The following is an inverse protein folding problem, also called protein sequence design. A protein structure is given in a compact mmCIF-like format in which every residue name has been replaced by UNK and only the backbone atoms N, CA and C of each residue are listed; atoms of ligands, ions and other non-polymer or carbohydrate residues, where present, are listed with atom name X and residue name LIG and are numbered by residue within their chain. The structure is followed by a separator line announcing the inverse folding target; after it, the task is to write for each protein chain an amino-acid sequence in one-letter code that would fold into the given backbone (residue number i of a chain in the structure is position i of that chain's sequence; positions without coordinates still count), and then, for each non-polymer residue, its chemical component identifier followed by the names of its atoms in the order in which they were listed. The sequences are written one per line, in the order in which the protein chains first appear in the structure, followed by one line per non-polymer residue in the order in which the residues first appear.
data_IF_915647765342
#
_entry.id   IF_915647765342
#
_cell.length_a   1.000
_cell.length_b   1.000
_cell.length_c   1.000
_cell.angle_alpha   90.00
_cell.angle_beta   90.00
_cell.angle_gamma   90.00
#
_symmetry.space_group_name_H-M   'P 1'
#
loop_
_entity.id
_entity.type
_entity.pdbx_description
1 polymer ?
#
# COMPACT_ATOMS: atom_id res chain seq x y z
N UNK A 1 44.01 -4.10 -18.18
CA UNK A 1 42.67 -3.68 -17.72
C UNK A 1 41.73 -4.39 -17.91
N UNK A 2 41.38 -5.80 -17.10
CA UNK A 2 40.22 -6.17 -17.16
C UNK A 2 38.98 -5.85 -17.17
N UNK A 3 38.37 -5.63 -18.74
CA UNK A 3 37.08 -4.84 -18.45
C UNK A 3 35.77 -5.68 -17.91
N UNK A 4 35.45 -5.07 -16.62
CA UNK A 4 34.48 -5.22 -15.73
C UNK A 4 33.25 -5.52 -17.08
N UNK A 5 33.19 -6.52 -16.92
CA UNK A 5 31.57 -7.40 -17.74
C UNK A 5 30.71 -6.83 -17.38
N UNK A 6 30.09 -5.91 -18.02
CA UNK A 6 28.52 -5.20 -17.36
C UNK A 6 27.53 -6.07 -16.91
N UNK A 7 26.47 -6.36 -16.43
CA UNK A 7 25.45 -6.65 -16.00
C UNK A 7 24.90 -6.47 -16.90
N UNK A 8 23.60 -7.60 -17.53
CA UNK A 8 22.64 -6.94 -18.29
C UNK A 8 21.64 -7.77 -17.83
N UNK A 9 20.35 -7.49 -17.90
CA UNK A 9 19.24 -7.45 -17.51
C UNK A 9 18.30 -7.96 -18.69
N UNK A 10 17.91 -9.18 -19.17
CA UNK A 10 16.79 -9.19 -20.50
C UNK A 10 16.09 -10.33 -20.10
N UNK A 11 14.69 -10.58 -21.16
CA UNK A 11 13.85 -11.40 -20.62
C UNK A 11 14.51 -12.73 -21.13
N UNK A 12 14.35 -14.20 -20.12
CA UNK A 12 15.14 -14.99 -20.86
C UNK A 12 14.09 -15.94 -21.83
N UNK A 13 15.38 -16.54 -22.42
CA UNK A 13 14.54 -17.66 -23.17
C UNK A 13 13.74 -18.50 -22.76
N UNK A 14 13.08 -18.66 -23.21
CA UNK A 14 11.61 -19.41 -22.34
C UNK A 14 11.69 -20.85 -22.75
N UNK A 15 12.86 -21.53 -24.02
CA UNK A 15 13.32 -22.58 -24.55
C UNK A 15 14.32 -22.95 -23.52
N UNK A 16 14.91 -22.12 -22.79
CA UNK A 16 16.01 -22.35 -22.21
C UNK A 16 15.98 -24.21 -21.00
N UNK A 17 16.78 -24.71 -21.04
CA UNK A 17 16.58 -25.76 -20.52
C UNK A 17 17.08 -25.53 -18.50
N UNK A 18 17.86 -24.34 -18.77
CA UNK A 18 18.38 -23.51 -17.51
C UNK A 18 17.04 -22.73 -16.58
N UNK A 19 16.14 -21.83 -17.66
CA UNK A 19 15.47 -21.35 -17.32
C UNK A 19 14.02 -22.33 -16.51
N UNK A 20 13.82 -23.32 -17.47
CA UNK A 20 12.90 -24.40 -17.67
C UNK A 20 13.29 -24.79 -15.58
N UNK A 21 14.75 -25.06 -15.29
CA UNK A 21 14.89 -25.45 -14.12
C UNK A 21 14.63 -24.39 -12.90
N UNK A 22 15.13 -23.02 -13.03
CA UNK A 22 15.16 -22.26 -12.85
C UNK A 22 13.42 -22.22 -11.92
N UNK A 23 12.46 -22.28 -12.93
CA UNK A 23 11.25 -22.15 -12.56
C UNK A 23 10.66 -22.86 -11.53
N UNK A 24 10.76 -24.29 -12.07
CA UNK A 24 10.67 -25.47 -11.50
C UNK A 24 11.29 -25.38 -9.67
N UNK A 25 12.39 -24.52 -9.16
CA UNK A 25 13.09 -24.22 -8.14
C UNK A 25 12.04 -23.32 -7.59
N UNK A 26 11.69 -22.34 -8.57
CA UNK A 26 10.31 -21.37 -7.73
C UNK A 26 9.06 -22.29 -7.26
N UNK A 27 8.55 -22.91 -8.17
CA UNK A 27 7.28 -23.35 -8.06
C UNK A 27 7.61 -24.42 -6.77
N UNK A 28 8.92 -25.36 -6.53
CA UNK A 28 8.69 -26.20 -5.45
C UNK A 28 9.32 -25.33 -4.14
N UNK A 29 9.54 -24.31 -4.24
CA UNK A 29 10.31 -23.22 -3.08
C UNK A 29 8.97 -22.98 -2.30
N UNK A 30 9.73 -23.28 -0.73
CA UNK A 30 8.13 -23.26 0.20
C UNK A 30 7.70 -21.81 0.46
N UNK A 31 6.74 -21.84 0.82
CA UNK A 31 5.84 -20.36 0.74
C UNK A 31 5.15 -20.78 2.36
N UNK A 32 6.04 -19.49 3.11
CA UNK A 32 5.18 -19.52 4.63
C UNK A 32 4.20 -18.57 4.54
N UNK A 33 3.31 -18.10 4.38
CA UNK A 33 2.49 -16.81 4.13
C UNK A 33 3.05 -16.38 5.25
N UNK A 34 2.86 -14.94 5.66
CA UNK A 34 2.87 -13.99 6.62
C UNK A 34 1.17 -14.50 7.35
N UNK A 35 1.65 -14.73 9.41
CA UNK A 35 0.44 -15.14 9.85
C UNK A 35 -0.41 -14.49 9.63
N UNK A 36 -2.19 -15.15 9.09
CA UNK A 36 -3.34 -13.90 8.63
C UNK A 36 -3.28 -13.84 7.43
N UNK A 37 -1.97 -14.14 5.98
CA UNK A 37 -2.57 -13.78 4.80
C UNK A 37 -3.19 -15.26 4.21
N UNK A 38 -4.31 -15.23 3.44
CA UNK A 38 -4.83 -16.07 3.13
C UNK A 38 -4.19 -16.12 1.41
N UNK A 39 -4.16 -17.51 1.30
CA UNK A 39 -3.55 -17.85 -0.43
C UNK A 39 -4.89 -17.18 -0.89
N UNK A 40 -4.58 -16.61 -2.19
CA UNK A 40 -5.63 -16.09 -3.91
C UNK A 40 -5.12 -17.19 -4.64
N UNK A 41 -5.60 -18.29 -4.82
CA UNK A 41 -5.19 -19.38 -6.67
C UNK A 41 -5.74 -18.75 -7.17
N UNK A 42 -4.80 -18.17 -8.22
CA UNK A 42 -4.76 -17.63 -9.73
C UNK A 42 -5.36 -19.10 -10.41
N UNK A 43 -6.17 -18.60 -11.62
CA UNK A 43 -6.68 -19.86 -12.52
C UNK A 43 -5.45 -19.94 -13.34
N UNK A 44 -4.32 -19.44 -13.26
CA UNK A 44 -3.36 -19.75 -14.80
C UNK A 44 -2.17 -19.46 -13.18
N UNK A 45 -2.24 -19.67 -11.78
CA UNK A 45 -1.42 -20.04 -10.89
C UNK A 45 -0.18 -20.61 -11.53
N UNK A 46 1.31 -20.46 -11.19
CA UNK A 46 2.02 -21.11 -12.02
C UNK A 46 2.63 -21.47 -12.86
N UNK A 47 1.50 -20.91 -13.95
CA UNK A 47 2.27 -21.14 -15.24
C UNK A 47 2.82 -19.53 -15.70
N UNK A 48 3.80 -20.25 -16.95
CA UNK A 48 4.86 -18.85 -17.43
C UNK A 48 3.97 -18.15 -18.60
N UNK A 49 3.37 -16.78 -18.36
CA UNK A 49 2.50 -16.47 -19.23
C UNK A 49 3.44 -14.91 -19.69
N UNK A 50 3.20 -14.88 -20.67
CA UNK A 50 3.95 -13.37 -21.76
C UNK A 50 2.89 -12.46 -21.68
N UNK A 51 2.96 -11.47 -20.54
CA UNK A 51 2.50 -10.23 -20.78
C UNK A 51 2.72 -8.90 -21.39
N UNK A 52 1.65 -8.28 -21.89
CA UNK A 52 1.83 -7.27 -22.34
C UNK A 52 2.36 -6.33 -21.67
N UNK A 53 3.33 -4.81 -22.05
CA UNK A 53 3.53 -4.36 -20.90
C UNK A 53 3.20 -2.62 -21.47
N UNK A 54 1.98 -1.73 -20.96
CA UNK A 54 1.28 -0.97 -21.43
C UNK A 54 1.72 -0.34 -20.40
N UNK A 55 2.64 0.90 -20.92
CA UNK A 55 2.68 2.28 -20.29
C UNK A 55 2.04 3.99 -20.34
N UNK A 56 0.65 3.80 -20.96
CA UNK A 56 -0.29 4.42 -21.53
C UNK A 56 -0.08 5.55 -20.08
N UNK A 57 -0.50 4.58 -18.78
CA UNK A 57 -0.98 5.79 -17.70
C UNK A 57 -0.21 6.30 -17.30
N UNK A 58 1.70 6.30 -17.43
CA UNK A 58 2.81 7.13 -17.11
C UNK A 58 2.82 6.92 -15.40
N UNK A 59 2.92 5.57 -14.95
CA UNK A 59 2.92 5.23 -13.92
C UNK A 59 4.76 5.22 -13.56
N UNK A 60 4.60 4.82 -12.21
CA UNK A 60 6.07 4.91 -11.86
C UNK A 60 6.59 4.31 -11.71
N UNK A 61 8.18 3.85 -12.32
CA UNK A 61 8.79 2.44 -11.75
C UNK A 61 8.98 2.29 -10.81
N UNK A 62 8.99 0.73 -10.88
CA UNK A 62 9.36 0.12 -9.33
C UNK A 62 8.41 0.44 -8.41
N UNK A 63 7.25 0.40 -9.14
CA UNK A 63 5.85 0.48 -7.79
C UNK A 63 4.52 -0.41 -8.32
N UNK A 64 5.07 -1.46 -8.95
CA UNK A 64 4.12 -1.88 -9.55
C UNK A 64 3.18 -2.59 -8.94
N UNK A 65 2.97 -3.16 -7.67
CA UNK A 65 2.21 -3.31 -6.09
C UNK A 65 1.08 -2.16 -6.58
N UNK A 66 1.85 -1.00 -6.29
CA UNK A 66 0.59 0.71 -6.29
C UNK A 66 -0.01 1.08 -7.95
N UNK A 67 1.15 0.93 -8.80
CA UNK A 67 0.08 0.97 -10.04
C UNK A 67 -0.98 -0.02 -10.46
N UNK A 68 -0.57 -0.92 -9.92
CA UNK A 68 -1.65 -2.13 -10.39
C UNK A 68 -2.91 -1.65 -9.39
N UNK A 69 -2.75 -1.50 -8.31
CA UNK A 69 -4.31 -0.68 -7.30
C UNK A 69 -4.61 0.28 -7.85
N UNK A 70 -4.19 1.25 -8.31
CA UNK A 70 -4.91 2.40 -8.69
C UNK A 70 -5.34 1.85 -10.18
N UNK A 71 -4.24 1.07 -10.74
CA UNK A 71 -5.48 0.77 -12.12
C UNK A 71 -6.49 -0.14 -11.88
N UNK A 72 -6.77 -0.64 -10.54
CA UNK A 72 -8.23 -1.38 -10.56
C UNK A 72 -8.90 -0.34 -9.87
N UNK A 73 -8.61 0.63 -8.97
CA UNK A 73 -9.67 1.90 -8.28
C UNK A 73 -10.00 2.55 -9.48
N UNK A 74 -9.38 2.49 -10.52
CA UNK A 74 -9.52 3.60 -11.69
C UNK A 74 -10.46 2.77 -12.60
N UNK A 75 -9.98 1.44 -12.80
CA UNK A 75 -10.47 0.69 -14.23
C UNK A 75 -11.29 -0.39 -13.94
N UNK A 76 -11.57 -1.18 -12.80
CA UNK A 76 -12.30 -2.35 -12.34
C UNK A 76 -10.89 -3.51 -12.70
N UNK A 77 -11.37 -4.75 -12.82
CA UNK A 77 -10.63 -5.77 -12.74
C UNK A 77 -9.85 -6.37 -11.35
N UNK A 78 -8.27 -6.64 -11.23
CA UNK A 78 -7.89 -7.45 -10.18
C UNK A 78 -6.12 -6.92 -10.42
N UNK A 79 -5.48 -7.42 -9.30
CA UNK A 79 -4.09 -7.44 -9.09
C UNK A 79 -3.80 -8.93 -9.01
N UNK A 80 -2.94 -9.11 -10.18
CA UNK A 80 -2.46 -10.48 -9.99
C UNK A 80 -0.66 -10.25 -9.10
N UNK A 81 -0.48 -10.63 -8.42
CA UNK A 81 0.41 -11.16 -7.89
C UNK A 81 1.43 -12.11 -8.11
N UNK A 82 2.74 -12.29 -8.95
CA UNK A 82 4.10 -13.04 -8.57
C UNK A 82 5.47 -13.07 -8.88
N UNK A 83 5.50 -13.25 -10.19
CA UNK A 83 7.07 -13.02 -10.38
C UNK A 83 7.53 -12.72 -11.85
N UNK A 84 7.78 -11.94 -11.84
CA UNK A 84 8.81 -10.94 -13.34
C UNK A 84 9.76 -12.01 -13.48
N UNK A 85 9.74 -12.78 -14.42
CA UNK A 85 11.30 -13.49 -14.87
C UNK A 85 12.33 -12.91 -15.34
N UNK A 86 13.55 -12.47 -15.05
CA UNK A 86 14.72 -12.05 -15.44
C UNK A 86 15.72 -12.63 -15.52
N UNK A 87 16.81 -12.74 -16.88
CA UNK A 87 18.12 -13.22 -16.89
C UNK A 87 19.05 -11.96 -16.92
N UNK A 88 20.27 -12.49 -15.93
CA UNK A 88 21.10 -11.21 -16.08
C UNK A 88 22.13 -12.27 -16.06
N UNK A 89 22.84 -11.27 -17.36
CA UNK A 89 23.92 -11.94 -18.08
C UNK A 89 25.23 -10.86 -17.93
N UNK A 90 26.66 -11.68 -17.98
CA UNK A 90 27.98 -11.05 -17.45
C UNK A 90 28.50 -11.84 -16.11
N UNK A 91 29.15 -11.34 -15.25
CA UNK A 91 29.62 -12.01 -14.52
C UNK A 91 28.86 -11.71 -13.10
N UNK A 92 28.38 -12.92 -12.17
CA UNK A 92 27.38 -13.32 -11.66
C UNK A 92 26.16 -13.63 -12.26
N UNK A 93 25.93 -14.28 -13.57
CA UNK A 93 25.26 -14.51 -14.56
C UNK A 93 23.85 -15.33 -13.63
N UNK A 94 22.79 -15.27 -13.58
CA UNK A 94 22.14 -15.33 -12.70
C UNK A 94 20.19 -15.38 -13.51
N UNK A 95 19.38 -15.94 -12.90
CA UNK A 95 17.76 -15.59 -12.96
C UNK A 95 17.35 -14.96 -11.90
N UNK A 96 16.18 -14.37 -12.09
CA UNK A 96 15.72 -13.12 -11.47
C UNK A 96 14.53 -13.76 -10.99
N UNK A 97 13.77 -14.01 -10.08
CA UNK A 97 12.37 -13.54 -9.85
C UNK A 97 12.00 -12.73 -9.26
N UNK A 98 11.69 -11.71 -9.89
CA UNK A 98 11.55 -10.21 -8.90
C UNK A 98 9.77 -10.20 -8.62
N UNK A 99 9.50 -10.38 -7.88
CA UNK A 99 8.15 -9.90 -6.87
C UNK A 99 7.78 -9.06 -7.47
N UNK A 100 6.38 -8.92 -8.48
CA UNK A 100 6.06 -8.23 -8.96
C UNK A 100 3.82 -8.34 -9.06
N UNK A 101 3.53 -7.23 -9.77
CA UNK A 101 2.31 -6.93 -9.80
C UNK A 101 1.85 -6.86 -10.87
N UNK A 102 0.85 -7.53 -11.50
CA UNK A 102 0.11 -7.19 -13.33
C UNK A 102 -1.36 -6.76 -12.95
N UNK A 103 -2.10 -5.91 -14.37
CA UNK A 103 -3.58 -6.09 -13.51
C UNK A 103 -3.72 -6.67 -14.59
N UNK A 104 -5.31 -7.39 -14.54
CA UNK A 104 -5.82 -8.64 -15.18
C UNK A 104 -7.24 -7.61 -14.84
N UNK A 105 -7.64 -7.05 -16.22
CA UNK A 105 -8.87 -6.24 -16.34
C UNK A 105 -10.00 -7.35 -16.86
N UNK A 106 -10.82 -6.66 -16.85
CA UNK A 106 -12.61 -7.29 -17.23
C UNK A 106 -13.04 -8.62 -17.82
N UNK A 107 -12.11 -8.46 -18.86
CA UNK A 107 -11.80 -9.36 -19.98
C UNK A 107 -10.75 -10.29 -19.50
N UNK A 108 -10.32 -10.45 -18.56
CA UNK A 108 -9.76 -11.76 -18.14
C UNK A 108 -8.12 -11.32 -19.07
N UNK A 109 -8.08 -10.47 -19.63
CA UNK A 109 -6.60 -10.39 -19.91
C UNK A 109 -5.79 -9.37 -18.66
N UNK A 110 -3.73 -10.24 -19.09
CA UNK A 110 -3.03 -9.39 -18.10
C UNK A 110 -2.07 -8.45 -18.78
N UNK A 111 -1.88 -7.63 -17.69
CA UNK A 111 -1.27 -6.18 -18.58
C UNK A 111 -0.23 -5.62 -17.32
N UNK A 112 1.12 -5.77 -17.24
CA UNK A 112 2.04 -5.12 -17.08
C UNK A 112 1.81 -3.37 -16.93
N UNK A 113 0.92 -2.85 -16.41
CA UNK A 113 1.25 -1.10 -16.29
C UNK A 113 2.01 -0.50 -15.74
N UNK A 114 3.24 -1.38 -15.48
CA UNK A 114 4.61 -0.45 -15.01
C UNK A 114 5.47 -0.65 -15.57
N UNK A 115 6.07 0.78 -16.15
CA UNK A 115 7.26 0.89 -16.57
C UNK A 115 8.41 0.09 -16.26
N UNK A 116 9.35 -0.69 -17.36
CA UNK A 116 10.37 -1.68 -16.54
C UNK A 116 11.94 -0.87 -16.77
N UNK A 117 12.64 -1.34 -16.26
CA UNK A 117 13.90 -0.49 -16.86
C UNK A 117 15.02 -1.01 -18.59
N UNK A 118 14.00 -1.96 -18.96
CA UNK A 118 15.19 -2.00 -20.19
C UNK A 118 13.80 -1.79 -21.30
N UNK A 119 12.98 -1.48 -20.89
CA UNK A 119 11.58 -0.68 -21.39
C UNK A 119 11.20 -1.82 -22.75
N UNK A 120 11.33 -3.11 -21.97
CA UNK A 120 10.53 -4.35 -23.07
C UNK A 120 8.91 -4.03 -23.29
N UNK A 121 8.40 -4.77 -24.59
CA UNK A 121 7.08 -4.57 -24.85
C UNK A 121 6.48 -5.77 -24.12
N UNK A 122 6.82 -7.19 -23.08
CA UNK A 122 5.97 -7.70 -22.25
C UNK A 122 7.23 -8.50 -21.68
N UNK A 123 7.06 -8.85 -20.85
CA UNK A 123 7.65 -9.76 -19.69
C UNK A 123 7.36 -10.92 -19.50
N UNK A 124 7.87 -12.31 -19.19
CA UNK A 124 7.58 -13.32 -18.83
C UNK A 124 7.21 -13.49 -16.91
N UNK A 125 5.93 -13.48 -16.86
CA UNK A 125 5.42 -13.59 -15.45
C UNK A 125 4.75 -14.67 -15.35
N UNK A 126 5.06 -15.27 -13.49
CA UNK A 126 4.62 -16.41 -13.45
C UNK A 126 3.66 -16.05 -11.96
N UNK A 127 2.04 -15.71 -12.41
CA UNK A 127 1.43 -15.79 -10.94
C UNK A 127 1.59 -16.54 -10.28
N UNK A 128 1.35 -16.18 -9.11
CA UNK A 128 1.73 -16.77 -7.28
C UNK A 128 1.32 -16.63 -6.41
N UNK A 129 -0.18 -17.23 -6.22
CA UNK A 129 -1.18 -16.88 -5.17
C UNK A 129 -0.42 -17.01 -3.76
N UNK A 130 0.58 -17.43 -3.99
CA UNK A 130 1.49 -17.77 -2.38
C UNK A 130 2.22 -16.91 -2.20
N UNK A 131 2.37 -15.67 -3.13
CA UNK A 131 3.75 -14.05 -3.59
C UNK A 131 2.76 -13.18 -2.95
N UNK A 132 1.64 -13.25 -1.91
CA UNK A 132 0.75 -12.25 -1.68
C UNK A 132 1.50 -10.86 -1.37
N UNK A 133 1.45 -9.58 -2.14
CA UNK A 133 1.75 -8.53 -1.00
C UNK A 133 0.57 -7.83 -0.28
N UNK A 134 0.79 -7.34 0.97
CA UNK A 134 -0.14 -7.15 2.24
C UNK A 134 -0.05 -5.82 2.41
N UNK A 135 -1.14 -4.78 1.51
CA UNK A 135 -0.88 -3.52 1.62
C UNK A 135 -0.86 -3.04 2.95
N UNK A 136 -1.82 -3.55 3.76
CA UNK A 136 -1.65 -2.89 4.90
C UNK A 136 -0.93 -2.86 5.87
N UNK A 137 -0.26 -3.96 5.71
CA UNK A 137 0.91 -4.25 6.97
C UNK A 137 2.63 -3.38 6.19
N UNK A 138 2.25 -3.55 4.20
CA UNK A 138 3.53 -3.30 3.86
C UNK A 138 4.35 -4.43 3.55
N UNK A 139 4.20 -5.11 3.50
CA UNK A 139 4.70 -6.35 3.38
C UNK A 139 4.62 -7.62 2.18
N UNK A 140 5.69 -7.65 1.85
CA UNK A 140 6.22 -8.41 0.49
C UNK A 140 7.14 -9.32 0.46
N UNK A 141 6.90 -10.62 -0.25
CA UNK A 141 8.02 -11.41 -0.86
C UNK A 141 9.37 -10.96 -1.28
N UNK A 142 10.33 -11.40 -0.76
CA UNK A 142 11.72 -10.61 -1.22
C UNK A 142 12.31 -11.15 -2.91
N UNK A 143 12.41 -10.63 -3.48
CA UNK A 143 13.46 -11.39 -4.74
C UNK A 143 13.73 -11.99 -4.75
N UNK A 144 13.74 -13.27 -5.45
CA UNK A 144 14.79 -14.69 -5.93
C UNK A 144 15.92 -14.27 -6.94
N UNK A 145 17.17 -14.23 -6.23
CA UNK A 145 18.50 -14.40 -7.18
C UNK A 145 18.83 -15.84 -7.58
N UNK A 146 18.88 -16.39 -8.49
CA UNK A 146 18.84 -17.94 -8.71
C UNK A 146 20.27 -18.12 -10.05
N UNK A 147 21.65 -19.13 -9.78
CA UNK A 147 22.42 -19.51 -10.38
C UNK A 147 22.22 -20.97 -11.12
N UNK A 148 22.23 -21.50 -9.98
CA UNK A 148 21.64 -22.90 -9.97
C UNK A 148 20.81 -23.43 -8.75
N UNK A 149 20.44 -24.67 -8.51
CA UNK A 149 19.88 -25.23 -7.66
C UNK A 149 20.73 -25.14 -6.24
N UNK A 150 21.76 -25.38 -6.11
CA UNK A 150 22.70 -25.46 -5.03
C UNK A 150 22.98 -23.80 -4.66
N UNK A 151 23.18 -22.73 -5.79
CA UNK A 151 23.54 -21.14 -5.47
C UNK A 151 22.45 -20.38 -5.62
N UNK A 152 21.42 -20.32 -4.62
CA UNK A 152 20.66 -19.04 -5.18
C UNK A 152 20.48 -18.32 -3.58
N UNK A 153 19.62 -17.30 -3.78
CA UNK A 153 19.30 -16.09 -2.87
C UNK A 153 18.33 -15.30 -2.96
N UNK A 154 17.32 -15.23 -1.46
CA UNK A 154 16.55 -14.09 -1.37
C UNK A 154 17.19 -12.98 -1.07
N UNK A 155 16.72 -11.79 -2.06
CA UNK A 155 17.31 -10.71 -2.03
C UNK A 155 17.63 -10.09 -0.41
N UNK A 156 18.60 -9.34 0.44
CA UNK A 156 18.64 -8.67 1.42
C UNK A 156 18.63 -9.91 2.51
N UNK A 157 18.45 -11.61 2.19
CA UNK A 157 18.81 -12.14 3.66
C UNK A 157 20.66 -13.13 3.17
N UNK A 158 21.15 -12.81 4.60
CA UNK A 158 22.19 -13.68 4.84
C UNK A 158 22.41 -14.94 4.61
N UNK A 159 21.27 -15.43 4.62
CA UNK A 159 21.19 -17.22 4.41
C UNK A 159 20.26 -17.58 3.46
N UNK A 160 20.10 -19.21 3.02
CA UNK A 160 19.79 -19.66 1.54
C UNK A 160 18.23 -20.47 2.68
N UNK A 161 17.55 -19.79 2.67
CA UNK A 161 16.07 -20.61 4.01
C UNK A 161 15.49 -21.11 1.87
N UNK A 162 15.36 -22.01 1.70
CA UNK A 162 13.97 -23.17 1.01
C UNK A 162 12.87 -22.21 0.82
N UNK A 163 12.62 -20.93 1.95
CA UNK A 163 11.28 -20.54 2.30
C UNK A 163 11.23 -19.35 1.48
N UNK A 164 10.27 -18.57 1.20
CA UNK A 164 10.12 -17.32 0.31
C UNK A 164 10.38 -16.36 1.70
N UNK A 165 11.77 -15.75 0.92
CA UNK A 165 12.02 -14.66 2.19
C UNK A 165 10.91 -13.56 1.74
N UNK A 166 10.42 -12.45 3.03
CA UNK A 166 9.63 -11.44 3.06
C UNK A 166 10.37 -10.60 3.84
N UNK A 167 9.73 -9.42 3.36
CA UNK A 167 10.31 -8.09 4.04
C UNK A 167 9.32 -7.19 4.34
N UNK A 168 9.79 -6.06 5.24
CA UNK A 168 8.90 -4.78 5.38
C UNK A 168 8.99 -4.37 4.51
N UNK A 169 8.37 -3.05 4.16
CA UNK A 169 9.13 -1.91 3.12
C UNK A 169 8.86 -0.57 4.19
N UNK A 170 10.04 -0.15 3.94
CA UNK A 170 9.78 1.66 4.36
C UNK A 170 9.44 2.60 3.36
N UNK A 171 7.79 3.12 3.15
CA UNK A 171 8.11 4.54 2.62
C UNK A 171 8.22 5.29 2.72
N UNK A 172 8.75 6.24 1.76
CA UNK A 172 9.35 7.48 2.35
C UNK A 172 8.51 8.42 2.44
N UNK A 173 8.13 9.32 3.48
CA UNK A 173 7.06 10.38 3.80
C UNK A 173 6.20 10.98 2.57
N UNK A 174 6.57 10.61 1.34
CA UNK A 174 5.61 11.41 0.20
C UNK A 174 4.48 9.99 -0.13
N UNK A 175 6.05 9.00 -0.22
CA UNK A 175 4.71 7.57 -0.27
C UNK A 175 3.91 7.28 0.45
N UNK A 176 4.15 7.86 1.73
CA UNK A 176 3.28 6.93 2.89
C UNK A 176 2.08 7.94 2.85
N UNK A 177 1.75 9.08 1.87
CA UNK A 177 0.82 9.95 1.98
C UNK A 177 0.06 9.14 0.71
N UNK A 178 0.44 8.87 -0.38
CA UNK A 178 -0.08 7.99 -1.48
C UNK A 178 -0.50 6.41 -1.45
N UNK A 179 0.38 5.88 -0.23
CA UNK A 179 0.11 4.43 0.06
C UNK A 179 -1.60 4.56 0.65
N UNK A 180 -1.62 5.96 1.82
CA UNK A 180 -2.42 5.95 3.25
C UNK A 180 -4.14 6.34 1.61
N UNK A 181 -3.87 7.22 1.10
CA UNK A 181 -5.06 7.14 0.01
C UNK A 181 -5.34 5.87 -0.66
N UNK A 182 -4.26 4.86 -1.18
CA UNK A 182 -4.37 4.09 -1.99
C UNK A 182 -5.13 2.81 -1.13
N UNK A 183 -4.69 2.70 0.52
CA UNK A 183 -5.05 1.60 1.70
C UNK A 183 -7.16 2.01 1.77
N UNK A 184 -6.67 3.28 1.93
CA UNK A 184 -8.44 3.95 1.80
C UNK A 184 -9.56 3.50 0.77
N UNK A 185 -9.11 3.78 0.01
CA UNK A 185 -9.95 3.49 -1.86
C UNK A 185 -9.90 2.11 -1.87
N UNK A 186 -8.98 1.38 -1.50
CA UNK A 186 -9.12 -0.17 -1.87
C UNK A 186 -9.97 -0.97 -0.53
N UNK A 187 -10.05 -0.06 0.64
CA UNK A 187 -10.93 -0.66 1.25
C UNK A 187 -12.39 -0.38 1.23
N UNK A 188 -12.09 0.70 0.76
CA UNK A 188 -13.66 1.13 0.05
C UNK A 188 -14.44 0.20 -0.72
N UNK A 189 -13.51 -0.43 -1.82
CA UNK A 189 -13.80 -1.07 -3.12
C UNK A 189 -14.44 -2.38 -2.50
N UNK A 190 -13.41 -2.78 -1.26
CA UNK A 190 -14.08 -3.81 -0.85
C UNK A 190 -15.39 -4.21 -0.15
N UNK A 191 -15.76 -2.73 0.63
CA UNK A 191 -16.91 -2.63 1.59
C UNK A 191 -18.09 -2.13 0.60
N UNK A 192 -17.65 -1.97 -0.48
CA UNK A 192 -18.68 -1.97 -1.02
C UNK A 192 -19.15 -3.03 -2.64
N UNK A 193 -18.45 -4.14 -2.20
CA UNK A 193 -18.72 -4.67 -3.61
C UNK A 193 -18.13 -4.73 -5.20
N UNK A 194 -16.88 -4.03 -4.68
CA UNK A 194 -16.24 -3.40 -5.79
C UNK A 194 -16.81 -2.10 -6.75
N UNK A 195 -17.71 -1.25 -5.89
CA UNK A 195 -18.42 0.01 -6.36
C UNK A 195 -17.54 1.22 -6.07
N UNK A 196 -17.57 2.08 -6.67
CA UNK A 196 -16.70 3.22 -6.00
C UNK A 196 -17.67 4.26 -5.53
N UNK A 197 -17.50 4.49 -4.31
CA UNK A 197 -18.19 5.78 -3.49
C UNK A 197 -17.85 7.19 -3.03
N UNK A 198 -17.89 8.15 -3.05
CA UNK A 198 -17.16 9.72 -2.92
C UNK A 198 -17.47 9.81 -1.22
N UNK A 199 -16.13 10.86 -1.19
CA UNK A 199 -15.96 11.20 -0.15
C UNK A 199 -16.74 11.93 1.30
N UNK A 200 -17.84 12.52 0.91
CA UNK A 200 -18.28 13.32 1.93
C UNK A 200 -19.02 12.60 3.20
N UNK A 201 -19.45 11.19 2.80
CA UNK A 201 -20.48 10.47 4.11
C UNK A 201 -19.96 9.63 5.12
N UNK A 202 -18.49 9.41 4.49
CA UNK A 202 -17.57 8.33 5.67
C UNK A 202 -16.80 9.11 6.26
N UNK A 203 -16.66 10.10 6.81
CA UNK A 203 -15.70 10.49 7.88
C UNK A 203 -16.56 10.86 9.04
N UNK A 204 -17.94 11.54 8.95
CA UNK A 204 -18.76 11.27 9.91
C UNK A 204 -19.34 9.14 10.62
N UNK A 205 -19.23 8.83 9.83
CA UNK A 205 -19.84 7.66 9.92
C UNK A 205 -18.26 6.97 10.80
N UNK A 206 -17.12 7.40 10.45
CA UNK A 206 -15.73 6.22 10.71
C UNK A 206 -15.86 7.19 12.58
N UNK A 207 -16.10 8.24 12.75
CA UNK A 207 -15.73 8.97 14.12
C UNK A 207 -16.93 8.24 15.11
N UNK A 208 -18.18 8.30 14.44
CA UNK A 208 -19.16 7.64 15.35
C UNK A 208 -19.07 6.18 15.52
N UNK A 209 -18.52 5.12 14.76
CA UNK A 209 -18.15 4.01 15.26
C UNK A 209 -17.13 3.68 15.71
N UNK A 210 -15.66 4.43 16.07
CA UNK A 210 -14.97 4.25 16.79
C UNK A 210 -15.03 4.80 18.38
N UNK A 211 -15.91 5.63 18.68
CA UNK A 211 -15.90 6.28 19.49
C UNK A 211 -16.67 5.53 20.95
N UNK A 212 -17.30 4.63 20.35
CA UNK A 212 -18.25 3.72 21.24
C UNK A 212 -19.35 4.64 22.04
N UNK A 213 -19.70 6.01 21.66
CA UNK A 213 -20.38 6.83 22.76
C UNK A 213 -21.67 7.11 21.95
N UNK A 214 -22.27 7.38 22.52
CA UNK A 214 -24.06 7.97 22.03
C UNK A 214 -24.01 9.38 21.77
N UNK A 215 -23.30 9.94 21.24
CA UNK A 215 -22.94 11.26 20.97
C UNK A 215 -23.53 11.91 19.22
N UNK A 216 -25.08 12.27 19.94
CA UNK A 216 -25.56 13.22 18.89
C UNK A 216 -25.18 14.58 18.12
N UNK A 217 -24.35 13.87 17.13
CA UNK A 217 -23.80 15.22 16.30
C UNK A 217 -25.08 16.10 15.91
N UNK A 218 -25.19 17.02 16.42
CA UNK A 218 -25.94 17.89 15.22
C UNK A 218 -24.98 19.56 15.00
N UNK A 219 -24.94 19.32 13.42
CA UNK A 219 -24.43 20.23 12.58
C UNK A 219 -25.48 21.98 12.74
N UNK A 220 -25.34 22.47 13.15
CA UNK A 220 -26.62 23.90 13.00
C UNK A 220 -24.76 24.52 12.21
N UNK A 221 -25.19 24.98 11.11
CA UNK A 221 -25.04 25.86 10.17
C UNK A 221 -24.93 27.46 10.86
N UNK A 222 -23.86 27.98 11.45
CA UNK A 222 -24.18 29.58 11.62
C UNK A 222 -23.32 29.92 10.17
N UNK A 223 -24.32 31.41 9.64
CA UNK A 223 -24.05 31.96 8.46
C UNK A 223 -22.84 31.37 7.89
N UNK A 224 -22.64 32.10 6.81
CA UNK A 224 -21.17 31.26 5.59
C UNK A 224 -19.95 32.50 5.57
N UNK A 225 -20.04 33.64 6.94
CA UNK A 225 -18.58 34.27 6.95
C UNK A 225 -17.97 33.67 8.45
N UNK A 226 -18.39 33.53 9.23
CA UNK A 226 -17.98 32.84 10.82
C UNK A 226 -17.70 31.30 10.47
N UNK A 227 -16.05 30.86 10.21
CA UNK A 227 -16.27 29.50 10.38
C UNK A 227 -15.96 28.80 11.34
N UNK A 228 -17.09 28.86 12.29
CA UNK A 228 -17.31 28.39 13.42
C UNK A 228 -18.07 27.60 13.59
N UNK A 229 -17.00 25.74 13.50
CA UNK A 229 -17.93 24.58 13.99
C UNK A 229 -18.39 24.67 15.46
N UNK A 230 -19.94 24.79 16.03
CA UNK A 230 -19.83 24.54 17.61
C UNK A 230 -20.44 23.17 17.36
N UNK A 231 -19.96 22.28 18.91
CA UNK A 231 -20.41 20.59 18.90
C UNK A 231 -20.86 20.85 20.27
N UNK A 232 -21.88 20.01 20.54
CA UNK A 232 -22.35 19.92 22.07
C UNK A 232 -22.11 18.59 22.32
N UNK A 233 -21.19 18.40 23.68
CA UNK A 233 -21.41 16.92 24.05
C UNK A 233 -22.27 16.51 25.17
N UNK A 234 -23.48 15.93 25.13
CA UNK A 234 -24.29 15.89 26.37
C UNK A 234 -23.85 14.93 27.37
N UNK A 235 -23.40 15.65 28.39
CA UNK A 235 -22.95 14.98 29.70
C UNK A 235 -23.11 13.70 29.69
N UNK A 236 -22.29 12.06 30.27
CA UNK A 236 -21.95 11.29 30.90
C UNK A 236 -20.80 11.45 31.73
N UNK A 237 -21.12 11.54 33.21
CA UNK A 237 -20.39 11.52 34.12
C UNK A 237 -18.16 10.98 34.33
N UNK A 238 -17.69 10.99 33.18
CA UNK A 238 -16.64 10.46 32.96
C UNK A 238 -15.70 11.30 32.60
N UNK A 239 -15.11 12.45 33.03
CA UNK A 239 -14.18 13.15 33.08
C UNK A 239 -12.45 12.15 32.86
N UNK A 240 -12.93 10.61 32.87
CA UNK A 240 -11.17 9.99 32.59
C UNK A 240 -11.65 9.64 30.48
N UNK A 241 -12.80 10.26 30.17
CA UNK A 241 -13.02 10.07 28.46
C UNK A 241 -12.96 11.39 28.04
N UNK A 242 -12.41 12.69 28.79
CA UNK A 242 -11.60 14.10 28.32
C UNK A 242 -10.47 13.53 28.30
N UNK A 243 -9.83 13.01 29.08
CA UNK A 243 -8.36 12.68 29.63
C UNK A 243 -7.84 11.85 28.17
N UNK A 244 -8.44 10.52 27.86
CA UNK A 244 -8.55 9.83 26.42
C UNK A 244 -8.56 10.55 25.51
N UNK A 245 -9.43 11.53 25.19
CA UNK A 245 -9.81 12.34 23.90
C UNK A 245 -8.40 13.11 23.77
N UNK A 246 -8.33 13.58 24.70
CA UNK A 246 -7.07 14.16 24.94
C UNK A 246 -5.66 13.64 24.57
N UNK A 247 -5.64 12.82 24.35
CA UNK A 247 -4.53 11.53 24.24
C UNK A 247 -4.34 11.22 22.51
N UNK A 248 -5.80 11.36 22.56
CA UNK A 248 -6.34 10.87 20.81
C UNK A 248 -6.20 11.30 20.45
N UNK A 249 -6.24 12.87 20.43
CA UNK A 249 -6.15 14.62 19.97
C UNK A 249 -4.75 14.71 19.46
N UNK A 250 -3.85 14.84 20.86
CA UNK A 250 -2.90 14.84 20.61
C UNK A 250 -2.28 14.03 20.07
N UNK A 251 -2.43 12.23 20.35
CA UNK A 251 -1.46 11.71 19.07
C UNK A 251 -1.89 11.89 17.75
N UNK A 252 -3.06 12.14 17.43
CA UNK A 252 -3.47 12.47 15.73
C UNK A 252 -2.72 13.69 15.68
N UNK A 253 -2.29 14.96 16.42
CA UNK A 253 -2.34 16.07 16.26
C UNK A 253 -0.34 16.24 15.95
N UNK A 254 0.69 14.98 16.80
CA UNK A 254 1.58 14.82 16.55
C UNK A 254 2.06 14.00 15.16
N UNK A 255 0.94 13.20 14.75
CA UNK A 255 1.22 12.84 13.38
C UNK A 255 0.93 13.89 12.34
N UNK A 256 0.06 14.78 12.52
CA UNK A 256 -0.24 16.04 11.70
C UNK A 256 0.97 16.93 11.87
N UNK A 257 1.30 17.36 12.61
CA UNK A 257 2.08 18.79 13.11
C UNK A 257 3.93 17.97 12.19
N UNK A 258 4.09 17.22 11.52
CA UNK A 258 5.17 16.44 11.00
C UNK A 258 5.01 16.87 8.81
N UNK A 259 3.87 17.34 8.73
CA UNK A 259 3.82 17.58 7.43
C UNK A 259 3.33 19.37 7.64
N UNK A 260 4.53 20.34 7.67
CA UNK A 260 4.60 21.72 7.35
C UNK A 260 3.29 22.59 8.10
N UNK A 261 3.34 23.20 9.37
CA UNK A 261 2.95 24.18 9.43
C UNK A 261 3.34 24.29 11.01
N UNK A 262 3.43 25.48 11.35
CA UNK A 262 3.61 25.27 13.13
C UNK A 262 2.33 25.25 13.73
N UNK A 263 1.50 24.77 13.88
CA UNK A 263 0.39 24.21 14.64
C UNK A 263 0.63 23.99 15.91
N UNK A 264 0.23 25.15 16.79
CA UNK A 264 0.57 25.40 18.34
C UNK A 264 -1.27 25.13 18.53
N UNK A 265 -1.54 24.25 19.47
CA UNK A 265 -2.78 24.22 19.98
C UNK A 265 -2.59 23.86 21.45
N UNK A 266 -3.56 24.63 21.79
CA UNK A 266 -3.68 25.20 23.51
C UNK A 266 -5.27 24.41 23.79
N UNK A 267 -4.73 23.79 24.44
CA UNK A 267 -6.22 22.88 25.38
C UNK A 267 -6.29 24.62 26.63
N UNK A 268 -7.76 25.39 26.44
CA UNK A 268 -8.23 26.08 27.77
C UNK A 268 -9.40 25.36 28.20
N UNK A 269 -8.95 24.93 29.24
CA UNK A 269 -10.32 24.78 30.01
C UNK A 269 -10.70 25.64 30.96
N UNK A 270 -11.49 26.68 30.57
CA UNK A 270 -12.01 27.49 31.48
C UNK A 270 -13.85 27.11 31.57
N UNK A 271 -13.97 27.29 32.97
CA UNK A 271 -15.24 26.72 33.39
C UNK A 271 -16.50 26.14 32.73
N UNK A 272 -16.05 24.65 32.82
CA UNK A 272 -16.70 23.72 31.90
C UNK A 272 -16.96 23.80 30.35
N UNK A 273 -15.86 24.96 29.63
CA UNK A 273 -15.68 24.80 28.04
C UNK A 273 -14.62 24.42 27.53
N UNK A 274 -14.48 23.17 26.70
CA UNK A 274 -13.15 23.26 26.09
C UNK A 274 -12.70 23.97 25.02
N UNK A 275 -11.91 24.59 24.77
CA UNK A 275 -11.62 25.33 23.71
C UNK A 275 -10.66 24.63 23.08
N UNK A 276 -10.82 24.27 21.86
CA UNK A 276 -9.68 23.39 20.68
C UNK A 276 -9.48 25.22 20.09
N UNK A 277 -7.66 25.87 20.10
CA UNK A 277 -7.15 26.89 19.40
C UNK A 277 -6.56 26.04 18.37
N UNK A 278 -6.76 26.35 17.45
CA UNK A 278 -5.61 26.39 16.22
C UNK A 278 -5.37 26.78 15.29
N UNK A 279 -3.84 27.85 15.80
CA UNK A 279 -3.24 28.30 15.30
C UNK A 279 -2.73 28.02 13.93
N UNK A 280 -2.39 28.34 12.68
CA UNK A 280 -2.06 27.75 11.49
C UNK A 280 -1.58 29.32 11.05
N UNK A 281 -0.63 28.79 9.97
CA UNK A 281 -0.05 30.12 9.20
C UNK A 281 -0.48 31.03 8.49
N UNK A 282 -1.92 31.10 8.39
CA UNK A 282 -2.91 32.03 7.40
C UNK A 282 -4.07 32.12 8.60
N UNK A 283 -3.83 32.58 10.07
CA UNK A 283 -4.28 33.06 11.11
C UNK A 283 -5.11 32.01 11.78
N UNK A 284 -5.67 32.62 12.59
CA UNK A 284 -6.02 31.73 13.96
C UNK A 284 -7.78 30.88 14.03
N UNK A 285 -7.57 29.96 13.87
CA UNK A 285 -9.23 29.23 13.70
C UNK A 285 -9.34 29.10 15.27
N UNK A 286 -10.73 28.83 15.51
CA UNK A 286 -11.38 28.67 16.94
C UNK A 286 -12.06 27.56 17.15
N UNK A 287 -11.91 26.36 17.39
CA UNK A 287 -13.40 25.77 17.54
C UNK A 287 -13.62 25.54 18.96
N UNK A 288 -14.96 26.45 19.66
CA UNK A 288 -15.15 26.55 20.67
C UNK A 288 -16.58 25.10 20.90
N UNK A 289 -15.74 24.26 22.08
CA UNK A 289 -16.79 23.37 22.77
C UNK A 289 -17.54 23.86 24.00
N UNK A 290 -18.98 23.62 23.96
CA UNK A 290 -19.19 24.14 25.12
C UNK A 290 -19.74 22.92 25.94
N UNK A 291 -19.08 22.69 26.82
CA UNK A 291 -20.01 21.42 27.09
C UNK A 291 -20.90 22.11 28.06
N UNK A 292 -22.34 21.43 27.91
CA UNK A 292 -23.79 22.14 28.80
C UNK A 292 -23.96 20.66 29.29
#
# INVERSE_FOLDING_TARGET
MSETQQRTQQVPDDKSQEFHLFCEFLRKSDCVPPRGAERKPYTDDLKIINVPVDITASYSLGKCWFNCLEQVIKHGGEVIYGWALWSIEGEGSCYVAQHHAVWRNEDNELIDVTPNKIRVDSILFMPDGRALFDICRLFAPKNLEWEDSKSYRWVGNSFRPKQFGYRWLTPSPGEAVDIARIQQEALELKDNGGKVVTHHSKVISDLQERMFLPIEITIKNSSEEDNLYSFTIVEDERWQDLERLKITLDDYLNNVKRSESKIEVYIITVYQCLTLVLHTTDGEKRLNFTIQ
#
